data_IF_707457580339
#
_entry.id   IF_707457580339
#
_cell.length_a   1.000
_cell.length_b   1.000
_cell.length_c   1.000
_cell.angle_alpha   90.00
_cell.angle_beta   90.00
_cell.angle_gamma   90.00
#
_symmetry.space_group_name_H-M   'P 1'
#
loop_
_entity.id
_entity.type
_entity.pdbx_description
1 polymer ?
#
# COMPACT_ATOMS: atom_id res chain seq x y z
N UNK A 1 -25.83 -2.89 -17.37
CA UNK A 1 -25.47 -2.12 -16.07
C UNK A 1 -24.74 -3.44 -14.99
N UNK A 2 -23.61 -3.67 -15.03
CA UNK A 2 -23.39 -4.47 -13.45
C UNK A 2 -23.21 -4.40 -12.05
N UNK A 3 -23.81 -4.83 -11.75
CA UNK A 3 -24.15 -4.41 -9.91
C UNK A 3 -22.91 -4.96 -9.27
N UNK A 4 -22.07 -4.23 -8.32
CA UNK A 4 -21.13 -4.26 -7.49
C UNK A 4 -21.37 -3.77 -6.34
N UNK A 5 -21.22 -4.99 -5.19
CA UNK A 5 -21.83 -4.78 -3.50
C UNK A 5 -20.24 -4.64 -3.17
N UNK A 6 -19.55 -3.34 -3.04
CA UNK A 6 -18.44 -2.78 -2.50
C UNK A 6 -18.01 -2.89 -0.77
N UNK A 7 -17.50 -3.43 0.13
CA UNK A 7 -17.57 -3.87 1.31
C UNK A 7 -15.85 -3.30 1.68
N UNK A 8 -15.99 -2.31 2.83
CA UNK A 8 -14.60 -2.05 3.21
C UNK A 8 -15.28 -1.13 4.77
N UNK A 9 -13.93 -1.02 5.98
CA UNK A 9 -14.24 -0.70 7.01
C UNK A 9 -14.27 0.78 6.70
N UNK A 10 -13.50 1.37 6.08
CA UNK A 10 -13.23 2.54 6.36
C UNK A 10 -13.36 3.33 4.58
N UNK A 11 -14.36 4.17 4.40
CA UNK A 11 -14.84 4.71 3.48
C UNK A 11 -14.33 6.39 3.51
N UNK A 12 -12.57 6.17 3.43
CA UNK A 12 -12.44 8.01 3.63
C UNK A 12 -11.78 8.24 2.74
N UNK A 13 -11.49 9.25 1.68
CA UNK A 13 -10.46 9.75 0.99
C UNK A 13 -8.79 9.96 1.85
N UNK A 14 -8.01 9.52 1.24
CA UNK A 14 -6.52 9.72 1.99
C UNK A 14 -6.25 9.44 3.44
N UNK A 15 -7.18 8.51 3.69
CA UNK A 15 -7.02 7.74 5.44
C UNK A 15 -5.40 7.35 5.38
N UNK A 16 -5.71 6.18 4.22
CA UNK A 16 -4.26 5.64 4.59
C UNK A 16 -3.94 5.01 2.48
N UNK A 17 -2.63 4.07 2.76
CA UNK A 17 -2.30 3.29 1.20
C UNK A 17 -3.63 2.57 0.55
N UNK A 18 -4.08 1.83 1.44
CA UNK A 18 -4.98 0.95 0.93
C UNK A 18 -6.24 1.38 0.18
N UNK A 19 -6.77 3.20 1.19
CA UNK A 19 -8.01 4.28 0.94
C UNK A 19 -7.74 4.79 -0.14
N UNK A 20 -6.77 5.22 -0.56
CA UNK A 20 -5.65 6.08 -1.78
C UNK A 20 -5.75 4.82 -3.14
N UNK A 21 -6.08 3.79 -3.21
CA UNK A 21 -5.77 2.67 -3.98
C UNK A 21 -7.56 2.39 -4.32
N UNK A 22 -8.59 2.37 -3.21
CA UNK A 22 -9.53 2.16 -3.41
C UNK A 22 -10.45 3.16 -4.22
N UNK A 23 -10.36 5.23 -3.43
CA UNK A 23 -10.26 6.04 -4.76
C UNK A 23 -10.05 6.10 -5.47
N UNK A 24 -8.80 5.48 -6.20
CA UNK A 24 -8.55 5.96 -7.80
C UNK A 24 -9.44 4.73 -8.28
N UNK A 25 -9.89 3.72 -8.24
CA UNK A 25 -10.97 2.87 -8.97
C UNK A 25 -12.13 3.67 -8.71
N UNK A 26 -12.95 4.42 -7.61
CA UNK A 26 -13.83 4.56 -7.30
C UNK A 26 -14.21 5.85 -8.04
N UNK A 27 -13.09 6.90 -8.45
CA UNK A 27 -13.34 7.82 -9.08
C UNK A 27 -13.19 7.48 -11.03
N UNK A 28 -13.13 6.11 -11.26
CA UNK A 28 -13.17 5.85 -12.58
C UNK A 28 -14.41 4.85 -12.59
N UNK A 29 -15.17 4.74 -11.52
CA UNK A 29 -16.33 3.83 -12.02
C UNK A 29 -17.20 4.58 -13.09
N UNK A 30 -17.52 3.81 -14.02
CA UNK A 30 -18.59 4.34 -15.45
C UNK A 30 -19.75 3.78 -15.22
N UNK A 31 -20.36 5.03 -14.76
CA UNK A 31 -22.04 4.36 -13.96
C UNK A 31 -23.27 4.16 -15.02
N UNK A 32 -22.73 4.03 -16.62
CA UNK A 32 -23.33 3.31 -17.37
C UNK A 32 -23.22 2.19 -17.71
N UNK A 33 -21.99 1.49 -17.25
CA UNK A 33 -21.83 0.29 -17.26
C UNK A 33 -22.21 -0.33 -15.54
N UNK A 34 -21.51 0.21 -14.53
CA UNK A 34 -21.54 -0.78 -13.18
C UNK A 34 -22.46 0.47 -12.72
N UNK A 35 -23.44 -0.42 -11.74
CA UNK A 35 -24.51 0.15 -10.73
C UNK A 35 -23.53 -0.41 -9.36
N UNK A 36 -22.85 0.60 -8.68
CA UNK A 36 -22.19 0.24 -7.46
C UNK A 36 -22.79 0.28 -5.92
N UNK A 37 -23.05 -0.53 -5.01
CA UNK A 37 -23.23 -0.23 -3.81
C UNK A 37 -22.21 -0.18 -2.36
N UNK A 38 -22.03 0.46 -2.31
CA UNK A 38 -21.04 0.76 -0.86
C UNK A 38 -21.73 0.46 0.23
N UNK A 39 -20.94 -0.72 1.26
CA UNK A 39 -21.01 -1.21 2.35
C UNK A 39 -20.04 -0.86 3.37
N UNK A 40 -20.14 0.30 4.08
CA UNK A 40 -19.06 0.66 5.33
C UNK A 40 -18.95 1.10 6.88
N UNK A 41 -17.81 0.53 7.65
CA UNK A 41 -18.27 1.03 8.71
C UNK A 41 -18.42 2.31 9.04
N UNK A 42 -17.22 2.80 8.40
CA UNK A 42 -16.23 4.24 8.49
C UNK A 42 -16.66 5.29 7.63
N UNK A 43 -17.05 6.28 7.70
CA UNK A 43 -17.62 6.91 6.26
C UNK A 43 -18.70 8.39 6.22
N UNK A 44 -18.93 8.78 5.41
CA UNK A 44 -19.58 9.87 5.08
C UNK A 44 -21.61 8.99 5.46
N UNK A 45 -21.85 9.73 6.03
CA UNK A 45 -23.46 9.73 6.16
C UNK A 45 -23.76 9.37 4.62
N UNK A 46 -23.84 10.08 4.05
CA UNK A 46 -24.01 9.53 2.13
C UNK A 46 -22.49 9.47 1.35
N UNK A 47 -22.02 8.14 0.39
CA UNK A 47 -21.48 8.51 -0.14
C UNK A 47 -21.67 8.87 -1.55
N UNK A 48 -21.23 10.21 -1.75
CA UNK A 48 -21.60 10.65 -3.31
C UNK A 48 -23.30 10.76 -3.84
N UNK A 49 -23.04 10.39 -4.98
CA UNK A 49 -24.03 9.81 -6.12
C UNK A 49 -24.24 8.47 -5.57
N UNK A 50 -23.45 7.15 -5.21
CA UNK A 50 -24.18 6.02 -5.04
C UNK A 50 -24.83 5.31 -3.74
N UNK A 51 -25.62 4.43 -4.12
CA UNK A 51 -25.68 3.90 -2.81
C UNK A 51 -25.29 3.44 -2.08
N UNK A 52 -25.16 3.35 -0.95
CA UNK A 52 -24.62 3.55 0.05
C UNK A 52 -25.20 2.76 1.68
N UNK A 53 -24.70 2.07 2.55
CA UNK A 53 -25.09 1.29 3.76
C UNK A 53 -23.83 1.70 4.83
N UNK A 54 -23.90 2.82 5.77
CA UNK A 54 -23.42 2.49 7.03
C UNK A 54 -23.73 1.46 8.13
N UNK A 55 -22.66 0.63 8.31
CA UNK A 55 -22.56 -0.51 9.11
C UNK A 55 -22.46 -0.15 10.47
N UNK A 56 -23.28 -0.27 11.51
CA UNK A 56 -22.82 0.26 12.87
C UNK A 56 -21.19 -0.43 13.55
N UNK A 57 -20.14 0.32 14.12
CA UNK A 57 -19.22 0.59 14.08
C UNK A 57 -18.66 0.58 15.67
N UNK A 58 -17.37 0.48 16.18
CA UNK A 58 -16.85 0.58 17.17
C UNK A 58 -15.42 1.07 17.15
N UNK A 59 -15.00 2.27 17.65
CA UNK A 59 -13.37 2.49 17.71
C UNK A 59 -12.64 1.42 18.12
N UNK A 60 -11.17 1.25 17.56
CA UNK A 60 -10.32 -0.10 18.23
C UNK A 60 -9.88 0.87 19.19
N UNK A 61 -9.60 0.33 21.07
CA UNK A 61 -8.46 1.50 21.70
C UNK A 61 -7.51 1.13 21.30
N UNK A 62 -7.03 0.43 20.52
CA UNK A 62 -5.02 0.30 20.39
C UNK A 62 -4.58 1.56 19.00
N UNK A 63 -5.58 1.76 18.24
CA UNK A 63 -5.69 2.48 17.54
C UNK A 63 -7.19 3.86 16.86
N UNK A 64 -7.00 4.23 17.58
CA UNK A 64 -8.07 5.36 17.86
C UNK A 64 -9.13 5.91 15.98
N UNK A 65 -8.16 6.13 15.21
CA UNK A 65 -8.53 6.23 13.85
C UNK A 65 -9.27 5.21 12.90
N UNK A 66 -8.68 4.17 13.51
CA UNK A 66 -9.76 2.45 12.77
C UNK A 66 -11.03 2.16 13.15
N UNK A 67 -12.08 2.09 12.64
CA UNK A 67 -13.18 1.03 13.26
C UNK A 67 -13.21 0.32 13.04
N UNK A 68 -13.80 -1.03 13.48
CA UNK A 68 -14.44 -2.10 13.30
C UNK A 68 -15.92 -2.21 12.84
N UNK A 69 -16.55 -2.57 11.87
CA UNK A 69 -18.01 -2.99 11.95
C UNK A 69 -18.35 -4.16 12.47
N UNK A 70 -19.73 -3.98 12.55
CA UNK A 70 -20.53 -5.06 13.34
C UNK A 70 -21.64 -5.49 12.68
N UNK A 71 -21.79 -6.07 11.32
CA UNK A 71 -22.19 -6.64 10.25
C UNK A 71 -23.94 -7.45 11.19
N UNK A 72 -23.19 -8.00 12.09
CA UNK A 72 -24.07 -9.18 13.06
C UNK A 72 -25.47 -8.47 13.32
N UNK A 73 -25.34 -7.30 14.16
CA UNK A 73 -26.35 -6.18 14.79
C UNK A 73 -27.41 -5.99 13.51
N UNK A 74 -27.35 -5.98 12.89
CA UNK A 74 -28.18 -5.69 11.45
C UNK A 74 -27.90 -6.47 10.40
N UNK A 75 -27.99 -8.00 10.62
CA UNK A 75 -27.64 -8.81 9.61
C UNK A 75 -28.86 -9.16 8.65
N UNK A 76 -30.24 -9.58 9.26
CA UNK A 76 -31.19 -9.29 8.69
C UNK A 76 -31.83 -7.98 7.42
N UNK A 77 -31.55 -7.28 8.08
CA UNK A 77 -31.40 -5.41 7.21
C UNK A 77 -30.66 -5.34 5.77
N UNK A 78 -29.03 -6.13 6.22
CA UNK A 78 -28.15 -5.92 5.48
C UNK A 78 -28.43 -6.82 4.31
N UNK A 79 -28.60 -8.02 4.95
CA UNK A 79 -28.90 -8.66 3.38
C UNK A 79 -30.34 -8.70 2.95
N UNK A 80 -31.56 -8.09 3.43
CA UNK A 80 -32.13 -7.45 2.95
C UNK A 80 -32.01 -6.57 1.65
N UNK A 81 -31.12 -5.67 2.22
CA UNK A 81 -30.68 -4.42 1.21
C UNK A 81 -29.99 -5.20 0.49
N UNK A 82 -29.38 -6.36 0.38
CA UNK A 82 -27.83 -6.68 -0.78
C UNK A 82 -29.11 -7.96 -1.36
N UNK A 83 -29.96 -8.33 -1.06
CA UNK A 83 -31.25 -8.85 -1.99
C UNK A 83 -31.92 -8.55 -3.00
N UNK A 84 -32.04 -6.96 -2.32
CA UNK A 84 -32.81 -5.59 -3.19
C UNK A 84 -32.04 -5.34 -4.09
N UNK A 85 -30.90 -5.37 -4.10
CA UNK A 85 -30.18 -4.61 -4.74
C UNK A 85 -29.46 -5.68 -5.97
N UNK A 86 -29.35 -7.01 -5.23
CA UNK A 86 -29.01 -8.12 -6.24
C UNK A 86 -27.44 -7.97 -7.21
N UNK A 87 -26.30 -8.34 -6.80
CA UNK A 87 -24.88 -8.07 -6.51
C UNK A 87 -24.65 -8.88 -7.91
N UNK A 88 -23.96 -8.54 -8.94
CA UNK A 88 -23.38 -9.57 -9.50
C UNK A 88 -21.98 -10.19 -9.45
N UNK A 89 -21.25 -9.18 -8.16
CA UNK A 89 -20.17 -9.59 -8.19
C UNK A 89 -19.78 -8.66 -6.50
N UNK A 90 -19.06 -9.16 -5.30
CA UNK A 90 -18.86 -8.70 -4.45
C UNK A 90 -17.22 -8.43 -4.65
N UNK A 91 -16.86 -7.37 -4.23
CA UNK A 91 -15.71 -6.39 -3.94
C UNK A 91 -15.36 -6.40 -2.60
N UNK A 92 -14.33 -6.89 -1.58
CA UNK A 92 -14.08 -7.15 -0.37
C UNK A 92 -12.71 -6.09 -0.14
N UNK A 93 -12.74 -4.77 0.39
CA UNK A 93 -11.28 -4.51 0.30
C UNK A 93 -10.36 -4.96 1.44
N UNK A 94 -11.03 -5.70 2.72
CA UNK A 94 -10.20 -6.15 3.96
C UNK A 94 -10.73 -7.64 4.82
N UNK A 95 -9.75 -8.61 4.94
CA UNK A 95 -10.64 -9.54 5.59
C UNK A 95 -10.79 -9.50 7.03
N UNK A 96 -11.72 -8.43 7.65
CA UNK A 96 -12.75 -7.99 8.78
C UNK A 96 -13.75 -8.92 9.33
N UNK A 97 -14.56 -8.36 9.94
CA UNK A 97 -15.69 -8.97 10.64
C UNK A 97 -17.17 -8.50 9.31
N UNK A 98 -16.64 -7.76 8.80
CA UNK A 98 -17.35 -6.87 7.19
C UNK A 98 -17.04 -8.23 6.25
N UNK A 99 -15.49 -8.48 6.40
CA UNK A 99 -15.29 -8.66 5.26
C UNK A 99 -15.99 -10.32 5.29
N UNK A 100 -15.81 -11.13 6.08
CA UNK A 100 -16.16 -12.55 6.16
C UNK A 100 -17.44 -12.41 6.42
N UNK A 101 -18.72 -11.43 6.56
CA UNK A 101 -20.07 -11.44 6.50
C UNK A 101 -20.39 -11.25 5.04
N UNK A 102 -19.51 -10.82 3.82
CA UNK A 102 -19.51 -10.45 2.61
C UNK A 102 -19.17 -11.86 2.11
N UNK A 103 -18.47 -12.50 2.30
CA UNK A 103 -17.95 -13.66 2.01
C UNK A 103 -19.12 -14.78 1.96
N UNK A 104 -19.80 -14.88 3.66
CA UNK A 104 -20.65 -16.03 3.85
C UNK A 104 -21.87 -15.13 3.08
N UNK A 105 -22.32 -14.30 2.49
CA UNK A 105 -23.68 -13.71 2.10
C UNK A 105 -23.22 -14.00 0.49
N UNK A 106 -22.12 -13.97 -0.50
CA UNK A 106 -21.83 -14.47 -0.76
C UNK A 106 -21.89 -15.65 -1.85
N UNK A 107 -21.10 -16.65 -0.91
CA UNK A 107 -21.32 -17.58 -0.50
C UNK A 107 -22.68 -18.93 -0.90
N UNK A 108 -23.47 -18.21 -0.07
CA UNK A 108 -25.51 -18.73 -0.08
C UNK A 108 -25.77 -18.27 -1.14
N UNK A 109 -25.50 -17.57 -2.00
CA UNK A 109 -26.20 -17.25 -2.95
C UNK A 109 -25.60 -17.25 -4.37
N UNK A 110 -24.09 -17.81 -4.00
CA UNK A 110 -23.31 -17.91 -5.47
C UNK A 110 -22.76 -16.69 -6.04
N UNK A 111 -22.23 -15.75 -5.34
CA UNK A 111 -21.72 -14.55 -5.83
C UNK A 111 -20.28 -14.44 -6.12
N UNK A 112 -19.59 -13.96 -7.00
CA UNK A 112 -18.34 -14.73 -7.18
C UNK A 112 -17.83 -13.09 -6.35
N UNK A 113 -16.47 -13.56 -5.71
CA UNK A 113 -16.07 -12.33 -4.67
C UNK A 113 -14.46 -12.44 -5.08
N UNK A 114 -14.11 -10.79 -5.60
CA UNK A 114 -12.44 -10.63 -5.23
C UNK A 114 -12.15 -9.52 -4.56
N UNK A 115 -10.96 -9.44 -4.59
CA UNK A 115 -10.42 -8.78 -3.23
C UNK A 115 -8.74 -8.25 -3.59
N UNK A 116 -8.54 -7.18 -2.68
CA UNK A 116 -6.80 -6.85 -3.10
C UNK A 116 -6.31 -6.77 -1.82
N UNK A 117 -5.60 -7.21 -1.76
CA UNK A 117 -4.24 -7.68 -1.05
C UNK A 117 -3.61 -6.38 -0.08
N UNK A 118 -4.24 -5.12 0.35
CA UNK A 118 -3.82 -3.98 0.50
C UNK A 118 -2.76 -4.05 1.71
N UNK A 119 -2.57 -4.87 2.99
CA UNK A 119 -1.96 -4.81 4.11
C UNK A 119 -1.15 -5.94 4.11
N UNK A 120 0.12 -6.33 4.72
CA UNK A 120 0.78 -7.39 4.66
C UNK A 120 0.27 -7.58 6.18
N UNK A 121 -0.70 -8.10 6.70
CA UNK A 121 -0.66 -8.40 8.00
C UNK A 121 -0.12 -9.85 8.52
N UNK A 122 0.37 -10.52 7.80
CA UNK A 122 1.42 -11.71 8.41
C UNK A 122 2.69 -10.57 8.98
N UNK A 123 3.57 -10.02 7.93
CA UNK A 123 4.29 -9.00 8.80
C UNK A 123 3.67 -8.48 10.23
N UNK A 124 2.91 -7.98 10.36
CA UNK A 124 2.56 -6.80 10.99
C UNK A 124 2.01 -7.91 12.42
N UNK A 125 1.17 -9.36 12.04
CA UNK A 125 1.24 -10.17 13.26
C UNK A 125 2.65 -10.58 13.90
N UNK A 126 3.83 -10.92 12.95
CA UNK A 126 5.04 -11.46 13.69
C UNK A 126 5.87 -10.19 14.39
N UNK A 127 5.75 -8.83 13.88
CA UNK A 127 6.59 -8.00 14.55
C UNK A 127 5.63 -7.57 15.75
N UNK A 128 4.03 -7.58 15.75
CA UNK A 128 3.65 -7.19 17.03
C UNK A 128 3.52 -8.34 18.20
N UNK A 129 3.72 -9.26 17.76
CA UNK A 129 3.77 -10.44 18.64
C UNK A 129 5.08 -11.35 19.39
N UNK A 130 6.20 -10.70 18.50
CA UNK A 130 7.93 -11.03 18.27
C UNK A 130 8.19 -10.78 19.71
N UNK A 131 7.91 -10.11 21.35
CA UNK A 131 7.71 -10.09 22.64
C UNK A 131 7.14 -10.83 23.28
N UNK A 132 5.75 -11.47 22.90
CA UNK A 132 5.00 -11.92 23.53
C UNK A 132 4.87 -13.29 23.75
N UNK A 133 5.84 -14.37 24.47
CA UNK A 133 6.43 -15.49 23.95
C UNK A 133 5.12 -16.61 24.77
N UNK A 134 4.28 -16.74 24.97
CA UNK A 134 3.33 -18.04 25.30
C UNK A 134 2.25 -17.85 24.95
N UNK A 135 1.56 -17.07 24.81
CA UNK A 135 0.17 -16.83 24.16
C UNK A 135 -0.24 -16.48 22.88
N UNK A 136 1.29 -16.19 21.91
CA UNK A 136 1.12 -15.69 20.64
C UNK A 136 0.89 -17.01 19.87
N UNK A 137 1.60 -18.49 19.65
CA UNK A 137 1.60 -19.32 18.91
C UNK A 137 0.19 -19.14 18.70
N UNK A 138 -0.66 -20.04 19.67
CA UNK A 138 -1.88 -20.40 18.89
C UNK A 138 -2.82 -19.15 18.32
N UNK A 139 -2.69 -17.81 18.53
CA UNK A 139 -3.58 -16.55 17.99
C UNK A 139 -2.91 -16.32 16.36
N UNK A 140 -1.36 -16.44 16.35
CA UNK A 140 -0.95 -16.44 14.88
C UNK A 140 -1.57 -17.20 14.02
N UNK A 141 -1.55 -18.53 14.96
CA UNK A 141 -1.89 -19.80 13.77
C UNK A 141 -3.26 -19.58 13.69
N UNK A 142 -4.18 -19.44 14.57
CA UNK A 142 -5.80 -18.92 14.18
C UNK A 142 -5.91 -17.74 13.12
N UNK A 143 -5.14 -16.85 13.35
CA UNK A 143 -5.41 -15.46 12.40
C UNK A 143 -4.67 -15.63 10.95
N UNK A 144 -3.46 -16.44 10.48
CA UNK A 144 -2.85 -17.20 9.51
C UNK A 144 -4.20 -18.52 8.79
N UNK A 145 -4.33 -18.83 9.48
CA UNK A 145 -5.86 -20.12 9.32
C UNK A 145 -7.01 -19.34 8.40
N UNK A 146 -7.33 -17.82 9.33
CA UNK A 146 -8.48 -17.02 8.94
C UNK A 146 -8.45 -16.27 7.60
N UNK A 147 -6.82 -16.11 7.75
CA UNK A 147 -6.26 -15.19 6.18
C UNK A 147 -6.58 -16.27 5.30
N UNK A 148 -5.80 -17.65 5.13
CA UNK A 148 -5.89 -18.31 4.55
C UNK A 148 -7.29 -18.91 3.42
N UNK A 149 -7.99 -18.70 4.86
CA UNK A 149 -9.36 -19.12 4.22
C UNK A 149 -10.28 -18.15 3.99
N UNK A 150 -9.92 -16.66 3.85
CA UNK A 150 -10.64 -15.37 3.34
C UNK A 150 -9.92 -15.46 2.03
N UNK A 151 -8.93 -15.71 1.58
CA UNK A 151 -8.22 -15.16 0.57
C UNK A 151 -8.93 -16.74 -0.66
N UNK A 152 -8.54 -17.80 0.13
CA UNK A 152 -8.97 -19.25 -0.74
C UNK A 152 -10.47 -19.25 -0.94
N UNK A 153 -11.40 -18.72 -0.59
CA UNK A 153 -12.76 -18.21 -1.25
C UNK A 153 -12.78 -17.77 -1.73
N UNK A 154 -12.34 -16.85 -2.18
CA UNK A 154 -12.04 -15.82 -2.86
C UNK A 154 -12.18 -15.89 -4.72
N UNK A 155 -12.43 -15.26 -5.55
CA UNK A 155 -12.42 -15.89 -6.57
C UNK A 155 -11.39 -14.86 -7.65
N UNK A 156 -10.96 -13.87 -7.15
CA UNK A 156 -9.15 -13.48 -7.45
C UNK A 156 -9.07 -12.63 -6.01
N UNK A 157 -7.76 -12.62 -5.85
CA UNK A 157 -7.15 -12.01 -5.07
C UNK A 157 -6.22 -10.86 -5.57
N UNK A 158 -6.21 -9.75 -6.05
CA UNK A 158 -5.00 -8.93 -6.53
C UNK A 158 -3.72 -8.54 -5.25
N UNK A 159 -2.72 -8.78 -5.59
CA UNK A 159 -1.29 -8.45 -5.13
C UNK A 159 -1.06 -7.57 -6.22
N UNK A 160 0.14 -6.55 -5.38
CA UNK A 160 1.06 -5.55 -6.18
C UNK A 160 2.30 -6.27 -6.94
N UNK A 161 2.83 -6.79 -6.30
CA UNK A 161 4.21 -7.52 -7.28
C UNK A 161 3.91 -9.03 -6.94
N UNK A 162 5.17 -9.70 -7.57
CA UNK A 162 5.44 -10.90 -7.57
C UNK A 162 6.19 -11.25 -6.06
N UNK A 163 6.92 -10.89 -5.88
CA UNK A 163 7.44 -11.32 -4.51
C UNK A 163 6.25 -11.55 -3.19
N UNK A 164 5.00 -10.58 -3.38
CA UNK A 164 3.92 -10.98 -2.29
C UNK A 164 2.76 -12.24 -3.20
N UNK A 165 2.77 -12.29 -3.97
CA UNK A 165 2.23 -13.36 -5.42
C UNK A 165 3.14 -14.73 -4.30
N UNK A 166 4.44 -14.57 -4.68
CA UNK A 166 5.02 -16.15 -4.38
C UNK A 166 5.30 -16.31 -2.95
N UNK A 167 5.07 -15.35 -1.67
CA UNK A 167 4.72 -14.97 -0.52
C UNK A 167 3.67 -15.75 -0.41
N UNK A 168 2.19 -15.36 -0.61
CA UNK A 168 0.96 -15.56 -0.07
C UNK A 168 0.86 -17.04 -0.94
N UNK A 169 1.21 -17.69 -1.74
CA UNK A 169 1.56 -19.24 -2.40
C UNK A 169 2.12 -19.86 -1.63
N UNK A 170 3.33 -19.53 -0.81
CA UNK A 170 3.68 -20.34 0.10
C UNK A 170 3.47 -20.63 1.15
N UNK A 171 2.24 -19.44 1.84
CA UNK A 171 1.81 -19.90 2.79
C UNK A 171 0.78 -20.57 2.42
N UNK A 172 0.38 -20.83 1.35
CA UNK A 172 -1.05 -22.10 0.68
C UNK A 172 -2.31 -21.08 0.47
N UNK A 173 -1.83 -20.12 -0.17
CA UNK A 173 -3.12 -19.50 -0.97
C UNK A 173 -2.95 -19.83 -2.17
N UNK A 174 -3.88 -20.53 -3.00
CA UNK A 174 -4.39 -20.81 -4.12
C UNK A 174 -3.19 -20.03 -5.42
N UNK A 175 -2.21 -20.49 -6.10
CA UNK A 175 -1.62 -19.55 -7.26
C UNK A 175 -2.87 -18.92 -8.21
N UNK A 176 -3.64 -19.70 -8.75
CA UNK A 176 -4.66 -19.72 -9.75
C UNK A 176 -5.59 -18.58 -9.42
N UNK A 177 -5.67 -17.85 -7.88
CA UNK A 177 -6.78 -16.95 -7.75
C UNK A 177 -6.08 -15.46 -7.20
N UNK A 178 -4.67 -15.67 -7.44
CA UNK A 178 -3.82 -14.39 -7.43
C UNK A 178 -3.73 -14.13 -8.49
N UNK A 179 -3.70 -12.59 -8.78
CA UNK A 179 -3.55 -11.85 -9.68
C UNK A 179 -2.88 -10.66 -9.49
N UNK A 180 -1.66 -10.61 -10.45
CA UNK A 180 -1.01 -9.22 -10.03
C UNK A 180 -1.16 -8.35 -10.56
N UNK A 181 -1.66 -7.09 -9.66
CA UNK A 181 -2.33 -5.87 -10.08
C UNK A 181 -1.37 -4.73 -9.23
N UNK A 182 -0.24 -4.32 -9.70
CA UNK A 182 0.39 -3.21 -8.91
C UNK A 182 -0.67 -1.97 -8.85
N UNK A 183 0.24 -1.43 -8.33
CA UNK A 183 -0.24 0.46 -7.55
C UNK A 183 0.48 1.41 -9.08
N UNK A 184 -0.76 2.31 -9.49
CA UNK A 184 -0.74 3.37 -10.31
C UNK A 184 0.13 4.58 -9.57
N UNK A 185 0.46 5.54 -10.65
CA UNK A 185 1.38 6.77 -10.00
C UNK A 185 0.45 7.81 -10.73
N UNK A 186 0.40 9.08 -10.06
CA UNK A 186 0.21 10.00 -10.50
C UNK A 186 1.49 11.16 -11.41
N UNK A 187 1.33 10.86 -12.34
CA UNK A 187 2.94 11.39 -13.05
C UNK A 187 2.64 12.24 -13.28
N UNK A 188 1.31 13.37 -13.15
CA UNK A 188 0.93 14.73 -13.33
C UNK A 188 1.51 15.64 -11.86
N UNK A 189 1.75 14.36 -10.90
CA UNK A 189 1.95 15.01 -9.45
C UNK A 189 3.09 14.87 -9.13
N UNK A 190 3.96 13.52 -9.68
CA UNK A 190 5.07 12.97 -9.39
C UNK A 190 5.85 12.93 -10.57
N UNK A 191 6.56 14.12 -10.80
CA UNK A 191 7.80 14.31 -12.23
C UNK A 191 8.73 15.15 -11.72
N UNK A 192 10.13 14.76 -12.53
CA UNK A 192 11.25 16.17 -12.34
C UNK A 192 10.70 17.05 -12.11
N UNK A 193 9.98 17.76 -13.14
CA UNK A 193 9.62 19.17 -13.51
C UNK A 193 9.20 19.82 -12.38
N UNK A 194 8.94 19.17 -11.18
CA UNK A 194 8.36 19.79 -9.70
C UNK A 194 9.85 20.09 -8.90
N UNK A 195 11.09 19.83 -9.60
CA UNK A 195 12.27 20.34 -9.04
C UNK A 195 12.31 21.79 -8.30
N UNK A 196 12.53 21.88 -7.40
CA UNK A 196 12.95 23.62 -6.60
C UNK A 196 14.25 23.56 -5.98
N UNK A 197 14.99 23.52 -6.16
CA UNK A 197 16.70 23.03 -5.64
C UNK A 197 16.61 24.37 -4.28
N UNK A 198 16.04 25.60 -4.92
CA UNK A 198 16.24 26.74 -3.88
C UNK A 198 15.28 26.66 -2.88
N UNK A 199 13.67 25.63 -2.46
CA UNK A 199 12.99 25.20 -1.58
C UNK A 199 13.83 24.17 -0.50
N UNK A 200 14.77 23.35 -1.10
CA UNK A 200 15.28 22.23 -0.48
C UNK A 200 16.53 23.28 0.28
N UNK A 201 16.99 23.87 -0.23
CA UNK A 201 18.61 25.05 -0.02
C UNK A 201 17.66 26.07 1.17
N UNK A 202 16.58 26.31 1.19
CA UNK A 202 15.66 26.89 2.41
C UNK A 202 15.70 25.88 3.42
N UNK A 203 15.51 24.72 3.37
CA UNK A 203 15.18 23.63 4.38
C UNK A 203 16.97 23.49 5.04
N UNK A 204 17.93 23.05 4.44
CA UNK A 204 19.47 22.65 4.62
C UNK A 204 20.07 23.58 5.02
N UNK A 205 20.00 25.11 4.53
CA UNK A 205 21.01 25.99 4.69
C UNK A 205 22.00 26.33 3.82
N UNK A 206 22.17 24.75 2.71
CA UNK A 206 23.39 24.75 2.44
C UNK A 206 23.32 23.72 0.73
N UNK A 207 24.29 23.60 0.21
CA UNK A 207 24.13 23.09 -0.96
C UNK A 207 25.07 21.69 -1.24
N UNK A 208 25.11 20.72 0.12
CA UNK A 208 25.26 19.28 0.20
C UNK A 208 24.35 18.88 -0.55
N UNK A 209 24.82 17.39 -1.41
CA UNK A 209 23.97 16.09 -1.39
C UNK A 209 22.72 16.60 -0.84
N UNK A 210 21.43 16.28 -0.40
CA UNK A 210 20.10 16.10 -0.03
C UNK A 210 19.97 14.53 -0.40
N UNK A 211 19.80 13.80 0.50
CA UNK A 211 19.29 12.18 1.02
C UNK A 211 17.70 12.36 1.66
N UNK A 212 16.97 11.90 0.94
CA UNK A 212 15.53 11.84 1.32
C UNK A 212 15.28 10.45 1.94
N UNK A 213 14.18 10.52 3.06
CA UNK A 213 13.60 9.81 3.50
C UNK A 213 12.19 9.94 3.80
N UNK A 214 11.09 8.98 3.13
CA UNK A 214 9.81 9.78 3.73
C UNK A 214 9.15 8.32 4.17
N UNK A 215 8.78 8.25 5.27
CA UNK A 215 7.99 7.43 5.71
C UNK A 215 7.10 7.73 7.01
N UNK A 216 6.23 6.63 7.58
CA UNK A 216 6.06 7.00 8.96
C UNK A 216 6.73 6.52 9.79
N UNK A 217 7.29 7.61 10.88
CA UNK A 217 8.23 7.15 12.25
C UNK A 217 7.79 6.12 12.93
N UNK A 218 7.68 4.99 12.32
CA UNK A 218 7.21 3.81 13.42
C UNK A 218 8.68 2.68 13.40
N UNK A 219 8.71 2.00 14.29
CA UNK A 219 10.07 0.85 14.57
C UNK A 219 10.09 -0.16 12.70
N UNK A 220 8.63 -0.49 13.26
CA UNK A 220 8.16 -1.50 11.80
C UNK A 220 8.51 -0.92 10.53
N UNK A 221 9.36 0.06 10.78
CA UNK A 221 9.74 0.87 9.23
C UNK A 221 11.47 0.97 9.02
N UNK A 222 12.02 -0.39 10.08
CA UNK A 222 13.34 -0.15 10.52
C UNK A 222 14.50 1.25 10.56
N UNK A 223 13.63 1.96 11.46
CA UNK A 223 13.86 3.06 11.73
C UNK A 223 15.92 2.83 12.57
N UNK A 224 15.74 1.62 13.34
CA UNK A 224 17.03 1.70 13.63
C UNK A 224 18.08 1.87 12.35
N UNK A 225 18.26 1.34 11.19
CA UNK A 225 19.08 1.31 10.57
C UNK A 225 19.00 2.55 9.83
N UNK A 226 18.01 3.03 9.68
CA UNK A 226 18.06 4.51 9.61
C UNK A 226 19.15 5.79 10.06
N UNK A 227 18.78 5.08 11.27
CA UNK A 227 19.92 5.94 12.15
C UNK A 227 21.44 5.15 12.31
N UNK A 228 21.34 4.47 12.21
CA UNK A 228 23.06 3.70 11.96
C UNK A 228 23.53 4.36 10.65
N UNK A 229 22.75 4.33 8.99
CA UNK A 229 23.00 4.51 8.01
C UNK A 229 23.46 6.52 8.43
N UNK A 230 22.55 7.08 9.15
CA UNK A 230 23.15 8.22 9.72
C UNK A 230 24.49 8.69 10.60
N UNK A 231 24.52 8.16 11.16
CA UNK A 231 25.92 7.55 12.12
C UNK A 231 26.94 7.47 11.16
N UNK A 232 26.44 6.49 10.26
CA UNK A 232 27.90 6.22 9.15
C UNK A 232 28.44 7.38 7.96
N UNK A 233 27.01 7.44 7.61
CA UNK A 233 27.00 9.13 6.94
C UNK A 233 28.67 10.27 7.53
N UNK A 234 27.86 10.73 8.84
CA UNK A 234 28.69 11.45 9.59
C UNK A 234 30.39 10.81 9.45
N UNK A 235 30.13 9.74 9.85
CA UNK A 235 31.94 9.46 9.93
C UNK A 235 32.46 8.91 9.00
N UNK A 236 31.94 9.07 7.54
CA UNK A 236 32.46 8.97 6.76
C UNK A 236 32.76 10.28 6.16
N UNK A 237 32.77 11.26 6.85
CA UNK A 237 33.31 12.96 6.53
C UNK A 237 32.18 13.68 6.30
N UNK A 238 31.13 13.51 6.77
CA UNK A 238 29.73 14.33 6.42
C UNK A 238 29.49 15.11 4.97
N UNK A 239 28.96 16.27 4.87
CA UNK A 239 28.58 16.31 3.92
C UNK A 239 27.92 16.26 2.94
N UNK A 240 26.67 15.42 3.58
CA UNK A 240 25.32 15.04 3.38
C UNK A 240 23.98 15.67 4.45
N UNK A 241 23.01 15.86 3.60
CA UNK A 241 21.94 16.46 4.24
C UNK A 241 21.08 15.44 4.60
N UNK A 242 20.54 14.61 5.91
CA UNK A 242 19.50 13.78 5.61
C UNK A 242 18.26 14.32 5.97
N UNK A 243 17.22 14.39 4.59
CA UNK A 243 15.80 15.01 5.02
C UNK A 243 14.52 13.63 4.79
N UNK A 244 14.12 14.01 6.63
CA UNK A 244 13.34 12.97 6.59
C UNK A 244 11.75 14.20 6.97
N UNK A 245 10.85 13.09 5.86
CA UNK A 245 9.13 13.72 6.06
C UNK A 245 8.61 12.55 6.29
N UNK A 246 7.92 12.73 7.55
CA UNK A 246 7.11 11.74 8.14
C UNK A 246 6.52 11.87 9.95
N UNK A 247 6.03 11.48 10.26
CA UNK A 247 5.25 11.24 12.06
C UNK A 247 5.13 9.74 12.31
N UNK A 248 5.25 9.97 13.48
CA UNK A 248 5.56 8.03 13.99
C UNK A 248 5.61 8.30 15.56
N UNK A 249 5.95 6.88 16.08
CA UNK A 249 6.06 7.12 17.84
C UNK A 249 7.53 6.84 17.90
N UNK A 250 8.43 6.65 16.96
CA UNK A 250 9.90 6.26 16.76
C UNK A 250 10.32 8.37 16.52
N UNK A 251 9.60 9.17 16.00
CA UNK A 251 10.25 10.30 15.78
C UNK A 251 10.82 11.10 16.75
N UNK A 252 10.76 11.20 18.17
CA UNK A 252 11.20 11.81 19.69
C UNK A 252 12.68 11.56 19.46
N UNK A 253 12.65 9.62 19.53
CA UNK A 253 14.23 9.09 19.72
C UNK A 253 15.42 9.18 18.43
N UNK A 254 14.56 9.04 17.31
CA UNK A 254 14.88 9.44 15.70
C UNK A 254 15.52 11.05 15.81
N UNK A 255 15.06 12.06 15.98
CA UNK A 255 15.27 13.29 16.35
C UNK A 255 16.98 13.60 17.21
N UNK A 256 16.93 12.88 18.49
CA UNK A 256 17.78 12.65 19.14
C UNK A 256 18.94 11.85 18.70
N UNK A 257 18.53 10.92 18.11
CA UNK A 257 19.86 10.05 17.76
C UNK A 257 20.10 10.66 16.59
N UNK A 258 19.68 11.63 15.64
CA UNK A 258 20.05 12.04 14.82
C UNK A 258 19.86 13.80 14.68
N UNK A 259 20.76 14.76 15.17
CA UNK A 259 20.40 16.01 15.62
C UNK A 259 20.54 16.97 14.67
N UNK A 260 21.62 16.72 13.34
CA UNK A 260 21.70 16.93 11.93
C UNK A 260 20.97 16.94 10.90
N UNK A 261 19.63 16.01 11.23
CA UNK A 261 18.95 15.47 10.72
C UNK A 261 18.11 16.69 10.36
N UNK A 262 17.38 16.65 9.26
CA UNK A 262 16.12 17.64 9.08
C UNK A 262 14.68 16.77 8.83
N UNK A 263 13.84 17.20 9.99
CA UNK A 263 13.07 16.62 10.16
C UNK A 263 11.67 17.22 9.98
N UNK A 264 10.73 17.59 8.67
CA UNK A 264 10.03 17.99 8.00
C UNK A 264 8.23 18.12 9.05
N UNK A 265 8.38 16.89 9.52
CA UNK A 265 6.93 16.18 9.78
C UNK A 265 6.31 15.73 8.82
N UNK A 266 4.80 15.41 9.03
CA UNK A 266 4.04 15.10 7.83
C UNK A 266 3.95 16.19 6.49
N UNK A 267 4.13 15.99 5.52
CA UNK A 267 4.00 16.58 4.52
C UNK A 267 2.95 16.23 3.58
N UNK A 268 2.01 17.13 3.01
CA UNK A 268 1.19 16.73 2.20
C UNK A 268 1.68 16.67 0.52
N UNK A 269 1.27 15.92 -0.47
CA UNK A 269 1.77 15.41 -1.96
C UNK A 269 1.96 16.57 -2.43
N UNK A 270 1.78 17.99 -2.79
CA UNK A 270 2.74 18.72 -2.96
C UNK A 270 4.07 19.18 -2.88
N UNK A 271 3.99 19.30 -1.14
CA UNK A 271 5.49 19.34 -0.32
C UNK A 271 6.24 17.90 -0.85
N UNK A 272 5.62 16.54 -1.02
CA UNK A 272 6.53 15.49 -1.22
C UNK A 272 7.26 15.23 -2.77
N UNK A 273 6.09 16.08 -4.01
CA UNK A 273 6.47 16.11 -5.01
C UNK A 273 7.51 16.52 -5.04
N UNK A 274 7.97 17.71 -4.47
CA UNK A 274 8.81 18.91 -4.57
C UNK A 274 10.16 18.41 -3.92
N UNK A 275 9.81 17.96 -2.82
CA UNK A 275 11.21 16.89 -2.08
C UNK A 275 12.09 15.76 -2.88
N UNK A 276 10.87 15.19 -3.58
CA UNK A 276 11.23 13.86 -4.55
C UNK A 276 11.98 13.98 -5.59
N UNK A 277 11.63 15.41 -6.25
CA UNK A 277 12.11 15.89 -7.44
C UNK A 277 13.50 16.51 -7.14
N UNK A 278 13.68 17.40 -6.03
CA UNK A 278 14.76 18.02 -5.71
C UNK A 278 15.47 17.13 -4.92
N UNK A 279 15.47 16.14 -4.12
CA UNK A 279 16.70 15.29 -3.78
C UNK A 279 17.44 14.82 -4.37
N UNK A 280 18.68 14.30 -4.01
CA UNK A 280 20.02 14.07 -4.88
C UNK A 280 19.89 12.03 -4.74
N UNK A 281 19.37 11.24 -3.60
CA UNK A 281 19.19 10.22 -3.36
C UNK A 281 17.96 9.56 -2.28
N UNK A 282 17.09 8.86 -2.78
CA UNK A 282 16.13 8.30 -2.00
C UNK A 282 16.82 6.82 -0.87
N UNK A 283 16.62 7.18 0.54
CA UNK A 283 17.08 6.27 1.39
C UNK A 283 16.04 5.79 1.40
N UNK A 284 15.55 3.90 1.64
CA UNK A 284 14.03 3.49 2.16
C UNK A 284 14.86 2.01 3.13
N UNK A 285 14.57 2.08 4.33
CA UNK A 285 15.14 1.03 4.95
C UNK A 285 13.98 -0.27 5.63
N UNK A 286 12.60 0.12 5.24
CA UNK A 286 11.32 -0.61 5.19
C UNK A 286 11.19 -2.08 4.98
N UNK A 287 11.11 -3.20 5.46
CA UNK A 287 10.99 -4.30 4.99
C UNK A 287 9.70 -4.83 5.31
N UNK A 288 8.60 -4.17 5.34
CA UNK A 288 6.57 -4.59 5.97
C UNK A 288 6.06 -3.92 4.98
N UNK A 289 6.77 -3.17 4.00
CA UNK A 289 5.84 -2.91 2.72
C UNK A 289 5.39 -4.01 1.81
N UNK A 290 3.98 -3.99 1.49
CA UNK A 290 3.05 -4.56 0.61
C UNK A 290 3.34 -4.06 -0.92
N UNK A 291 3.59 -2.92 -1.22
CA UNK A 291 4.18 -2.43 -2.59
C UNK A 291 5.26 -1.29 -1.90
N UNK A 292 5.34 -0.23 -1.65
CA UNK A 292 6.17 0.68 -1.32
C UNK A 292 5.99 1.86 -2.00
N UNK A 293 4.79 2.54 -2.21
CA UNK A 293 4.04 4.00 -2.71
C UNK A 293 5.81 4.85 -3.09
N UNK A 294 6.26 5.06 -1.67
CA UNK A 294 7.08 6.35 -2.02
C UNK A 294 8.34 5.69 -2.69
N UNK A 295 8.50 4.31 -3.13
CA UNK A 295 9.25 4.17 -4.19
C UNK A 295 9.18 4.70 -5.42
N UNK A 296 7.53 4.71 -5.39
CA UNK A 296 7.37 4.67 -7.19
C UNK A 296 7.11 6.19 -7.27
N UNK A 297 6.90 6.59 -6.23
CA UNK A 297 6.93 8.20 -5.93
C UNK A 297 8.23 9.26 -6.40
N UNK A 298 9.11 8.52 -5.28
CA UNK A 298 10.78 8.70 -5.80
C UNK A 298 11.35 8.57 -7.40
N UNK A 299 10.97 7.44 -7.84
CA UNK A 299 11.33 6.79 -9.05
C UNK A 299 10.54 7.70 -10.43
N UNK A 300 9.31 8.18 -9.79
CA UNK A 300 8.62 9.20 -11.13
C UNK A 300 8.35 10.36 -10.47
N UNK A 301 9.60 10.83 -9.46
CA UNK A 301 10.20 12.10 -9.65
C UNK A 301 11.32 12.46 -9.84
N UNK A 302 12.11 11.00 -10.61
CA UNK A 302 13.55 11.23 -11.18
C UNK A 302 14.68 11.03 -9.82
N UNK A 303 13.64 10.22 -8.68
CA UNK A 303 14.80 10.14 -7.92
C UNK A 303 15.37 8.92 -7.85
N UNK A 304 16.99 8.83 -7.96
CA UNK A 304 17.49 7.23 -7.76
C UNK A 304 17.64 6.76 -6.32
N UNK A 305 17.22 5.60 -6.24
CA UNK A 305 16.43 4.91 -5.02
C UNK A 305 17.83 3.76 -4.61
N UNK A 306 17.67 3.76 -2.80
CA UNK A 306 18.62 2.75 -2.26
C UNK A 306 17.60 2.25 -1.11
N UNK A 307 17.50 0.95 -1.10
CA UNK A 307 15.98 0.68 -0.61
C UNK A 307 16.34 -1.03 0.03
N UNK A 308 15.94 -1.40 1.10
CA UNK A 308 15.55 -2.59 1.88
C UNK A 308 15.89 -3.84 0.91
N UNK A 309 16.39 -4.75 0.86
CA UNK A 309 16.12 -6.21 -0.10
C UNK A 309 15.16 -7.12 0.69
N UNK A 310 14.13 -6.64 0.74
CA UNK A 310 12.66 -6.81 1.40
C UNK A 310 11.40 -6.30 1.39
N UNK A 311 10.58 -7.30 1.79
CA UNK A 311 8.88 -6.87 1.69
C UNK A 311 8.23 -6.41 -0.15
N UNK A 312 7.59 -5.68 -0.31
CA UNK A 312 7.13 -6.08 -1.45
C UNK A 312 7.97 -4.52 -2.29
N UNK A 313 8.31 -3.88 -1.76
CA UNK A 313 9.06 -2.48 -2.29
C UNK A 313 10.58 -3.32 -2.88
N UNK A 314 10.94 -4.73 -2.78
CA UNK A 314 11.64 -4.80 -2.82
C UNK A 314 11.80 -5.49 -4.40
N UNK A 315 10.50 -5.66 -5.12
CA UNK A 315 9.85 -5.97 -6.34
C UNK A 315 10.16 -5.02 -7.12
N UNK A 316 10.64 -3.59 -7.05
CA UNK A 316 9.90 -2.20 -7.59
C UNK A 316 11.25 -1.82 -8.02
N UNK A 317 12.37 -2.34 -7.61
CA UNK A 317 13.96 -1.88 -7.79
C UNK A 317 14.76 -3.48 -8.23
N UNK A 318 15.34 -3.63 -9.65
CA UNK A 318 16.23 -4.05 -10.37
C UNK A 318 17.42 -4.09 -9.82
N UNK A 319 18.72 -4.66 -9.07
CA UNK A 319 19.80 -4.13 -8.20
C UNK A 319 20.57 -3.54 -9.15
N UNK A 320 21.48 -2.91 -9.02
CA UNK A 320 22.16 -1.80 -10.37
C UNK A 320 22.00 -1.79 -11.33
N UNK A 321 20.94 -1.64 -11.74
CA UNK A 321 19.91 -1.56 -13.33
C UNK A 321 19.11 0.16 -12.95
N UNK A 322 18.43 -0.13 -11.60
CA UNK A 322 17.23 0.93 -11.71
C UNK A 322 17.19 1.62 -10.08
N UNK A 323 18.32 0.83 -9.87
CA UNK A 323 18.45 1.30 -7.87
C UNK A 323 19.80 0.40 -7.45
N UNK A 324 19.33 0.84 -5.82
CA UNK A 324 20.49 -0.44 -5.29
C UNK A 324 19.44 -1.34 -4.12
N UNK A 325 19.54 -2.32 -3.75
CA UNK A 325 18.68 -3.09 -2.91
C UNK A 325 19.84 -3.76 -1.60
N UNK A 326 19.38 -3.29 -0.70
CA UNK A 326 20.56 -3.17 0.52
C UNK A 326 20.42 -4.71 1.47
N UNK A 327 20.93 -5.30 2.23
CA UNK A 327 20.85 -5.97 3.33
C UNK A 327 20.42 -5.42 4.20
N UNK A 328 19.06 -5.06 4.97
CA UNK A 328 17.83 -4.57 5.83
C UNK A 328 18.71 -3.82 6.93
N UNK A 329 19.43 -4.09 7.57
CA UNK A 329 20.04 -4.05 8.76
C UNK A 329 22.10 -3.51 8.42
N UNK A 330 22.32 -3.62 7.40
CA UNK A 330 23.82 -3.16 6.79
C UNK A 330 23.47 -1.31 6.36
N UNK A 331 23.90 -0.55 7.36
CA UNK A 331 24.37 0.77 7.09
C UNK A 331 25.31 0.56 6.48
N UNK A 332 25.87 -0.02 6.16
CA UNK A 332 27.88 0.37 5.47
C UNK A 332 26.88 0.02 3.75
N UNK A 333 26.21 -0.73 3.35
CA UNK A 333 25.93 -0.76 2.38
C UNK A 333 24.44 -0.08 1.81
N UNK A 334 24.06 0.54 2.34
CA UNK A 334 23.33 1.84 1.97
C UNK A 334 24.44 3.16 1.99
N UNK A 335 25.05 3.18 2.81
CA UNK A 335 25.85 4.47 2.71
C UNK A 335 26.82 4.08 1.61
N UNK A 336 27.42 3.39 1.12
CA UNK A 336 28.41 3.08 -0.12
C UNK A 336 27.41 3.30 -1.30
N UNK A 337 26.23 2.56 -1.71
CA UNK A 337 25.38 2.90 -2.58
C UNK A 337 24.94 4.28 -2.66
N UNK A 338 24.64 4.97 -1.67
CA UNK A 338 24.32 6.50 -1.76
C UNK A 338 25.35 7.01 -2.48
N UNK A 339 26.71 6.87 -1.43
CA UNK A 339 27.94 7.75 -2.25
C UNK A 339 28.25 7.23 -3.74
N UNK A 340 28.01 6.24 -4.17
CA UNK A 340 28.08 5.63 -5.30
C UNK A 340 27.31 6.31 -6.84
N UNK A 341 25.81 6.65 -6.17
CA UNK A 341 24.80 7.56 -6.98
C UNK A 341 25.33 8.54 -6.99
N UNK A 342 25.89 9.38 -5.62
CA UNK A 342 25.62 10.98 -6.25
C UNK A 342 27.09 11.11 -6.12
N UNK A 343 28.06 10.50 -6.22
CA UNK A 343 29.52 11.10 -6.94
C UNK A 343 29.14 10.41 -8.40
N UNK A 344 28.70 9.54 -8.77
CA UNK A 344 28.30 8.78 -10.73
C UNK A 344 27.33 9.48 -10.98
N UNK A 345 27.50 10.52 -11.84
CA UNK A 345 26.36 11.41 -12.42
C UNK A 345 26.03 10.63 -13.47
N UNK A 346 26.78 9.49 -14.50
CA UNK A 346 26.21 9.03 -15.52
C UNK A 346 25.44 7.58 -14.44
N UNK A 347 25.48 6.96 -13.97
CA UNK A 347 25.13 5.99 -13.10
C UNK A 347 23.53 6.37 -12.94
N UNK A 348 23.84 7.82 -11.91
CA UNK A 348 22.42 8.34 -11.30
C UNK A 348 21.65 8.62 -12.67
N UNK A 349 21.85 9.17 -13.79
CA UNK A 349 21.17 9.06 -14.61
C UNK A 349 20.82 8.17 -15.80
N UNK A 350 21.58 7.12 -15.74
CA UNK A 350 20.59 5.50 -15.69
C UNK A 350 19.90 5.45 -15.00
N UNK A 351 19.74 5.08 -13.84
CA UNK A 351 18.89 5.16 -12.58
C UNK A 351 17.50 5.91 -12.83
N UNK A 352 17.91 7.16 -12.93
CA UNK A 352 16.74 8.03 -13.04
C UNK A 352 15.83 7.61 -14.65
N UNK A 353 16.05 7.21 -15.59
CA UNK A 353 15.66 6.41 -16.93
C UNK A 353 14.94 5.42 -16.43
N UNK A 354 15.75 4.75 -16.20
CA UNK A 354 15.00 3.13 -15.85
C UNK A 354 13.99 3.24 -15.17
N UNK A 355 14.25 3.84 -13.45
CA UNK A 355 13.01 4.50 -12.76
C UNK A 355 11.63 4.88 -13.59
N UNK A 356 11.78 6.11 -14.42
CA UNK A 356 11.02 6.55 -15.01
C UNK A 356 10.38 5.69 -16.14
N UNK A 357 11.05 4.58 -17.16
CA UNK A 357 10.01 3.91 -18.15
C UNK A 357 9.64 2.95 -16.96
N UNK A 358 9.93 2.26 -16.05
CA UNK A 358 9.22 1.22 -14.79
C UNK A 358 7.95 2.07 -14.56
N UNK A 359 8.22 3.20 -14.26
CA UNK A 359 6.77 3.87 -13.18
C UNK A 359 5.63 4.54 -14.68
N UNK A 360 6.32 4.87 -15.99
CA UNK A 360 5.59 4.96 -17.66
C UNK A 360 4.43 3.57 -17.18
N UNK A 361 4.66 2.46 -16.85
CA UNK A 361 3.90 1.67 -17.09
C UNK A 361 2.52 1.38 -16.14
N UNK A 362 2.70 2.45 -14.78
CA UNK A 362 1.79 1.89 -13.74
C UNK A 362 0.35 3.35 -13.94
N UNK A 363 -0.08 3.05 -14.99
CA UNK A 363 -0.92 4.00 -15.17
C UNK A 363 -2.12 3.94 -14.70
N UNK A 364 -3.07 4.44 -13.76
CA UNK A 364 -4.01 4.24 -12.96
C UNK A 364 -5.57 3.94 -14.21
N UNK A 365 -5.79 4.34 -15.95
CA UNK A 365 -6.54 4.35 -15.95
C UNK A 365 -6.63 2.67 -17.10
N UNK A 366 -5.35 2.50 -17.41
CA UNK A 366 -5.17 1.27 -17.64
C UNK A 366 -5.45 -0.07 -16.74
N UNK A 367 -4.73 0.62 -15.06
CA UNK A 367 -4.87 -0.86 -13.82
C UNK A 367 -6.35 -0.69 -13.66
N UNK A 368 -6.95 0.43 -13.66
CA UNK A 368 -8.69 0.40 -13.60
C UNK A 368 -9.54 -0.04 -14.80
N UNK A 369 -9.14 -0.01 -16.01
CA UNK A 369 -9.71 -0.55 -17.20
C UNK A 369 -9.72 -2.19 -16.81
N UNK A 370 -8.38 -2.68 -16.53
CA UNK A 370 -8.34 -4.03 -16.27
C UNK A 370 -8.87 -4.45 -15.02
N UNK A 371 -9.67 -3.99 -13.98
CA UNK A 371 -10.02 -4.38 -12.73
C UNK A 371 -11.49 -4.07 -13.21
N UNK A 372 -11.98 -3.09 -13.94
CA UNK A 372 -13.81 -3.17 -14.67
C UNK A 372 -13.51 -4.59 -15.19
N UNK A 373 -12.83 -4.81 -16.42
CA UNK A 373 -13.04 -5.94 -17.15
C UNK A 373 -12.80 -7.30 -16.11
N UNK A 374 -12.02 -7.48 -14.78
CA UNK A 374 -12.17 -8.43 -14.31
C UNK A 374 -13.54 -8.47 -13.73
N UNK A 375 -14.28 -7.59 -13.03
CA UNK A 375 -14.86 -7.02 -12.78
C UNK A 375 -16.18 -7.62 -13.34
N UNK A 376 -16.24 -7.46 -14.35
CA UNK A 376 -17.48 -8.09 -16.09
C UNK A 376 -16.93 -9.42 -16.09
N UNK A 377 -16.46 -9.94 -16.20
CA UNK A 377 -15.40 -11.41 -16.17
C UNK A 377 -16.11 -12.09 -15.23
N UNK A 378 -16.17 -11.77 -13.82
CA UNK A 378 -16.19 -12.51 -12.97
C UNK A 378 -18.15 -12.95 -12.77
N UNK A 379 -18.70 -12.04 -12.66
CA UNK A 379 -19.97 -11.28 -13.03
C UNK A 379 -21.18 -12.59 -14.14
N UNK A 380 -20.06 -13.04 -15.24
CA UNK A 380 -20.59 -13.55 -16.41
C UNK A 380 -20.49 -15.03 -16.06
N UNK A 381 -19.47 -15.80 -15.61
CA UNK A 381 -18.77 -17.01 -15.18
C UNK A 381 -20.52 -17.54 -13.79
N UNK A 382 -20.49 -16.40 -13.14
CA UNK A 382 -21.74 -16.57 -12.14
C UNK A 382 -22.88 -17.20 -12.89
N UNK A 383 -23.17 -16.60 -14.04
CA UNK A 383 -24.84 -16.90 -14.74
C UNK A 383 -24.71 -17.89 -15.63
N UNK A 384 -23.63 -18.28 -15.85
CA UNK A 384 -23.41 -19.84 -16.62
C UNK A 384 -23.22 -20.74 -15.65
N UNK A 385 -22.74 -20.51 -14.39
CA UNK A 385 -22.96 -21.89 -13.46
C UNK A 385 -24.14 -21.98 -12.88
N UNK A 386 -25.04 -21.08 -13.21
CA UNK A 386 -26.52 -21.49 -12.19
C UNK A 386 -27.05 -21.93 -12.96
N UNK A 387 -27.19 -22.08 -14.38
CA UNK A 387 -27.98 -22.85 -15.32
C UNK A 387 -27.56 -24.43 -15.13
N UNK A 388 -26.24 -24.53 -14.79
CA UNK A 388 -26.05 -26.06 -14.49
C UNK A 388 -26.12 -26.97 -13.76
N UNK A 389 -27.11 -26.11 -12.77
CA UNK A 389 -27.75 -26.90 -11.43
C UNK A 389 -29.53 -26.78 -11.49
N UNK A 390 -29.74 -26.89 -12.29
CA UNK A 390 -31.50 -26.52 -12.22
C UNK A 390 -31.70 -27.37 -13.74
N UNK A 391 -31.22 -28.18 -14.22
CA UNK A 391 -31.13 -29.63 -15.23
C UNK A 391 -30.81 -30.96 -14.51
#
# INVERSE_FOLDING_TARGET
MRKVAFFTEILIADFDGASRTMFQLIDRIDNTEFDYFFIYGNGPEQFRNFKSYKVPSFRIPVNEDYCLAIPHLIKAKLESALDKFGPDTIHIATPSLLGFFALNYAKKRGIPVLTIYHTHFISYIDYYFRNMTSLVKPTQHWIKKAMLSFYNRCGITYVPTQSIATELSNIGIDHQKIKIWPRGIDCNLFNPSKSDKAYLRSITGNTNPNILFVSRLVWEKNIKTLIEIYHTLEESGGGYNLIIAGEGTAKSIAMQEMPKAHFLGKQNHEQLSKLYASADAFVFTSTSETYGNVVVEAMASGLPCVIANGGGSASLIIHGISGYKCAPESAQEYVYFLEKIINNSTLRQRFIREGLEFVSQLDWNKLSHQYFLDVQQLGLKSNTSGLAWAN
#
